data_IF_918820092872
#
_entry.id   IF_918820092872
#
_cell.length_a   1.000
_cell.length_b   1.000
_cell.length_c   1.000
_cell.angle_alpha   90.00
_cell.angle_beta   90.00
_cell.angle_gamma   90.00
#
_symmetry.space_group_name_H-M   'P 1'
#
loop_
_entity.id
_entity.type
_entity.pdbx_description
1 polymer ?
#
# COMPACT_ATOMS: atom_id res chain seq x y z
N UNK A 1 -27.99 44.61 -21.50
CA UNK A 1 -28.16 44.15 -19.72
C UNK A 1 -27.26 43.46 -19.91
N UNK A 2 -25.95 43.92 -19.05
CA UNK A 2 -24.25 43.78 -18.47
C UNK A 2 -24.73 42.87 -16.81
N UNK A 3 -25.27 41.38 -17.12
CA UNK A 3 -25.43 40.75 -16.14
C UNK A 3 -23.84 41.12 -15.22
N UNK A 4 -24.11 41.35 -14.45
CA UNK A 4 -22.94 42.00 -13.18
C UNK A 4 -22.48 40.16 -12.32
N UNK A 5 -21.64 39.41 -12.39
CA UNK A 5 -21.76 38.29 -12.06
C UNK A 5 -21.50 39.00 -10.45
N UNK A 6 -21.81 39.05 -9.48
CA UNK A 6 -21.91 39.46 -8.28
C UNK A 6 -21.09 38.66 -7.82
N UNK A 7 -19.72 39.14 -7.51
CA UNK A 7 -19.00 38.11 -6.51
C UNK A 7 -19.78 37.80 -5.19
N UNK A 8 -19.59 36.38 -4.69
CA UNK A 8 -20.47 35.61 -4.03
C UNK A 8 -19.60 36.01 -2.71
N UNK A 9 -19.80 37.17 -1.97
CA UNK A 9 -19.03 37.50 -0.45
C UNK A 9 -19.13 36.52 0.17
N UNK A 10 -18.47 35.31 0.25
CA UNK A 10 -19.06 34.48 1.12
C UNK A 10 -18.30 34.32 2.48
N UNK A 11 -19.67 34.98 3.63
CA UNK A 11 -18.92 35.53 5.05
C UNK A 11 -18.05 34.61 5.61
N UNK A 12 -16.77 34.92 6.10
CA UNK A 12 -15.87 34.28 6.87
C UNK A 12 -16.52 33.63 8.13
N UNK A 13 -17.67 33.74 8.55
CA UNK A 13 -18.35 33.54 9.77
C UNK A 13 -18.93 31.84 9.53
N UNK A 14 -18.90 31.26 8.34
CA UNK A 14 -19.87 29.85 8.87
C UNK A 14 -18.70 29.01 8.06
N UNK A 15 -17.90 29.03 8.35
CA UNK A 15 -17.08 27.46 7.59
C UNK A 15 -17.39 26.59 8.44
N UNK A 16 -18.56 25.72 7.73
CA UNK A 16 -18.90 24.29 8.77
C UNK A 16 -17.56 23.36 8.31
N UNK A 17 -16.89 23.13 8.93
CA UNK A 17 -15.74 22.17 8.78
C UNK A 17 -15.66 20.71 8.23
N UNK A 18 -16.92 20.61 9.84
CA UNK A 18 -17.42 19.20 9.22
C UNK A 18 -18.22 18.77 8.10
N UNK A 19 -19.24 19.72 7.15
CA UNK A 19 -19.15 20.05 6.28
C UNK A 19 -18.45 20.04 4.98
N UNK A 20 -17.27 20.45 5.14
CA UNK A 20 -16.13 20.50 4.03
C UNK A 20 -15.73 19.41 4.09
N UNK A 21 -15.50 18.71 5.66
CA UNK A 21 -14.70 17.39 5.42
C UNK A 21 -15.83 16.31 4.68
N UNK A 22 -17.35 16.60 4.85
CA UNK A 22 -17.77 15.40 4.01
C UNK A 22 -17.81 15.59 2.80
N UNK A 23 -17.60 16.91 2.03
CA UNK A 23 -17.41 16.64 0.44
C UNK A 23 -16.35 16.27 0.11
N UNK A 24 -15.17 16.48 1.26
CA UNK A 24 -14.22 15.85 0.88
C UNK A 24 -14.12 14.13 0.95
N UNK A 25 -14.94 14.13 1.70
CA UNK A 25 -15.18 12.28 1.96
C UNK A 25 -15.96 11.59 0.39
N UNK A 26 -16.69 12.57 0.22
CA UNK A 26 -17.66 12.23 -0.92
C UNK A 26 -17.18 12.35 -2.39
N UNK A 27 -15.92 13.17 -2.33
CA UNK A 27 -15.28 13.56 -3.71
C UNK A 27 -14.24 12.14 -3.35
N UNK A 28 -13.61 12.09 -2.38
CA UNK A 28 -12.38 11.01 -2.52
C UNK A 28 -13.25 8.95 -2.97
N UNK A 29 -14.54 9.42 -1.97
CA UNK A 29 -15.36 8.41 -2.58
C UNK A 29 -15.64 7.93 -4.21
N UNK A 30 -16.26 9.25 -5.08
CA UNK A 30 -16.46 9.19 -5.88
C UNK A 30 -15.21 8.64 -6.48
N UNK A 31 -13.92 9.61 -6.55
CA UNK A 31 -12.74 9.49 -7.55
C UNK A 31 -12.53 7.42 -7.46
N UNK A 32 -12.69 7.43 -6.63
CA UNK A 32 -12.16 5.76 -6.18
C UNK A 32 -13.50 5.05 -7.38
N UNK A 33 -14.61 5.11 -7.68
CA UNK A 33 -15.26 4.64 -8.12
C UNK A 33 -15.41 4.70 -9.55
N UNK A 34 -14.81 6.24 -10.17
CA UNK A 34 -14.59 6.38 -11.49
C UNK A 34 -12.85 6.14 -12.12
N UNK A 35 -12.14 6.15 -11.50
CA UNK A 35 -11.10 5.49 -11.69
C UNK A 35 -11.53 3.75 -12.46
N UNK A 36 -12.50 3.49 -11.66
CA UNK A 36 -13.03 1.84 -12.32
C UNK A 36 -13.72 2.29 -13.25
N UNK A 37 -14.08 3.24 -13.97
CA UNK A 37 -15.57 3.39 -15.20
C UNK A 37 -14.61 4.06 -16.12
N UNK A 38 -13.86 4.64 -16.17
CA UNK A 38 -12.81 5.16 -17.09
C UNK A 38 -13.91 6.66 -17.87
N UNK A 39 -14.66 7.00 -17.42
CA UNK A 39 -15.58 7.70 -17.63
C UNK A 39 -15.55 9.63 -17.51
N UNK A 40 -14.76 10.10 -18.84
CA UNK A 40 -14.80 11.50 -18.72
C UNK A 40 -15.53 12.13 -17.97
N UNK A 41 -16.76 12.24 -18.22
CA UNK A 41 -17.77 13.46 -17.66
C UNK A 41 -17.96 13.10 -15.96
N UNK A 42 -17.70 11.47 -15.23
CA UNK A 42 -17.63 11.85 -13.87
C UNK A 42 -16.41 12.39 -13.19
N UNK A 43 -15.33 12.26 -13.85
CA UNK A 43 -13.63 13.11 -13.64
C UNK A 43 -14.47 14.42 -13.53
N UNK A 44 -15.03 15.61 -14.22
CA UNK A 44 -15.50 16.52 -13.95
C UNK A 44 -16.08 16.65 -13.46
N UNK A 45 -17.34 16.36 -12.94
CA UNK A 45 -18.02 16.52 -11.59
C UNK A 45 -17.24 16.17 -9.97
N UNK A 46 -16.27 15.18 -9.90
CA UNK A 46 -15.23 14.72 -9.15
C UNK A 46 -13.78 16.63 -8.66
N UNK A 47 -13.70 16.94 -9.85
CA UNK A 47 -13.32 18.04 -10.03
C UNK A 47 -13.34 19.87 -9.29
N UNK A 48 -14.83 19.51 -9.81
CA UNK A 48 -15.55 20.37 -9.25
C UNK A 48 -16.10 20.62 -7.88
N UNK A 49 -15.85 19.35 -7.22
CA UNK A 49 -16.26 19.18 -5.41
C UNK A 49 -14.93 19.52 -4.89
N UNK A 50 -13.61 19.27 -5.51
CA UNK A 50 -12.48 19.49 -5.10
C UNK A 50 -12.24 21.37 -4.97
N UNK A 51 -12.92 21.73 -6.41
CA UNK A 51 -12.41 23.33 -6.72
C UNK A 51 -13.39 24.05 -5.51
N UNK A 52 -14.50 23.36 -5.42
CA UNK A 52 -15.39 23.67 -3.78
C UNK A 52 -14.76 23.94 -2.40
N UNK A 53 -13.97 23.06 -2.16
CA UNK A 53 -13.18 22.71 -1.16
C UNK A 53 -12.21 24.12 -1.29
N UNK A 54 -11.11 23.94 -2.40
CA UNK A 54 -10.43 25.29 -1.90
C UNK A 54 -10.86 26.75 -2.13
N UNK A 55 -12.37 26.46 -2.15
CA UNK A 55 -12.92 27.81 -2.02
C UNK A 55 -13.43 28.41 -0.45
N UNK A 56 -13.27 27.30 0.08
CA UNK A 56 -14.00 27.16 1.50
C UNK A 56 -13.34 26.33 2.64
N UNK A 57 -12.66 25.46 2.69
CA UNK A 57 -11.88 24.73 3.20
C UNK A 57 -11.20 25.65 4.36
N UNK A 58 -10.23 24.61 4.90
CA UNK A 58 -8.92 25.45 5.86
C UNK A 58 -8.21 25.13 5.57
N UNK A 59 -6.43 25.50 5.90
CA UNK A 59 -5.36 25.30 5.39
C UNK A 59 -5.14 23.64 4.36
N UNK A 60 -5.04 22.62 5.56
CA UNK A 60 -5.03 21.07 5.34
C UNK A 60 -6.59 20.88 4.66
N UNK A 61 -7.28 20.86 4.59
CA UNK A 61 -8.46 20.65 3.32
C UNK A 61 -8.49 21.00 1.69
N UNK A 62 -7.74 22.38 2.05
CA UNK A 62 -7.50 23.17 0.63
C UNK A 62 -6.04 22.26 0.58
N UNK A 63 -4.97 21.73 1.11
CA UNK A 63 -3.88 20.75 0.74
C UNK A 63 -4.61 19.83 -0.02
N UNK A 64 -5.24 19.07 0.78
CA UNK A 64 -5.64 17.48 0.53
C UNK A 64 -6.62 17.76 -1.31
N UNK A 65 -7.35 19.17 -1.21
CA UNK A 65 -7.97 18.99 -2.60
C UNK A 65 -7.41 19.29 -3.79
N UNK A 66 -6.06 20.14 -3.52
CA UNK A 66 -5.30 20.70 -4.44
C UNK A 66 -4.35 19.07 -5.02
N UNK A 67 -4.05 18.60 -3.88
CA UNK A 67 -3.37 16.99 -4.19
C UNK A 67 -4.27 16.23 -5.14
N UNK A 68 -5.55 15.88 -4.96
CA UNK A 68 -6.64 15.31 -5.18
C UNK A 68 -6.85 15.89 -7.11
N UNK A 69 -6.89 17.19 -7.06
CA UNK A 69 -6.89 18.02 -8.30
C UNK A 69 -6.05 17.75 -9.36
N UNK A 70 -4.71 17.42 -8.73
CA UNK A 70 -3.49 17.15 -9.41
C UNK A 70 -3.62 16.03 -9.71
N UNK A 71 -3.47 15.27 -8.92
CA UNK A 71 -3.27 13.65 -9.20
C UNK A 71 -4.83 12.97 -10.60
N UNK A 72 -5.69 14.00 -10.03
CA UNK A 72 -6.99 13.69 -11.50
C UNK A 72 -6.45 14.41 -12.94
N UNK A 73 -5.38 15.66 -12.84
CA UNK A 73 -4.92 16.24 -14.23
C UNK A 73 -3.62 15.36 -14.33
N UNK A 74 -2.92 14.97 -13.24
CA UNK A 74 -1.32 14.02 -14.00
C UNK A 74 -2.52 12.95 -14.77
N UNK A 75 -3.30 12.37 -14.38
CA UNK A 75 -4.03 11.20 -15.63
C UNK A 75 -5.35 11.55 -16.86
N UNK A 76 -5.48 12.84 -17.16
CA UNK A 76 -5.79 13.41 -18.49
C UNK A 76 -5.01 13.26 -19.68
N UNK A 77 -6.19 13.13 -20.28
CA UNK A 77 -5.64 13.08 -21.59
C UNK A 77 -5.53 14.38 -22.49
N UNK A 78 -5.52 15.60 -22.02
CA UNK A 78 -5.53 16.83 -22.28
C UNK A 78 -3.93 16.97 -21.69
N UNK A 79 -3.14 17.23 -22.65
CA UNK A 79 -1.24 17.19 -22.65
C UNK A 79 -0.58 18.32 -21.49
N UNK A 80 -1.80 19.84 -22.01
CA UNK A 80 -1.38 21.06 -21.08
C UNK A 80 -2.24 21.04 -19.48
N UNK A 81 -3.16 20.08 -19.20
CA UNK A 81 -3.73 19.60 -18.14
C UNK A 81 -3.04 19.12 -17.32
N UNK A 82 -2.37 17.90 -17.91
CA UNK A 82 -1.70 16.52 -17.39
C UNK A 82 -0.22 17.41 -17.34
N UNK A 83 -0.13 18.48 -18.20
CA UNK A 83 1.92 18.87 -16.99
C UNK A 83 1.20 19.73 -16.28
N UNK A 84 -0.07 20.62 -16.02
CA UNK A 84 -0.14 21.11 -14.82
C UNK A 84 -0.36 20.23 -13.54
N UNK A 85 -1.22 19.23 -13.68
CA UNK A 85 -1.14 18.36 -12.92
C UNK A 85 0.24 17.48 -12.00
N UNK A 86 1.18 17.27 -13.04
CA UNK A 86 2.70 17.36 -13.18
C UNK A 86 3.65 17.81 -12.33
N UNK A 87 3.46 19.12 -12.30
CA UNK A 87 4.23 20.41 -12.00
C UNK A 87 3.12 20.71 -10.51
N UNK A 88 1.93 20.69 -10.17
CA UNK A 88 1.69 20.76 -9.14
C UNK A 88 1.98 19.92 -8.28
N UNK A 89 2.09 18.49 -8.57
CA UNK A 89 2.53 17.43 -8.01
C UNK A 89 3.88 17.40 -7.45
N UNK A 90 4.87 17.85 -8.16
CA UNK A 90 6.02 18.30 -7.71
C UNK A 90 5.90 19.21 -7.12
N UNK A 91 5.58 20.02 -7.08
CA UNK A 91 5.47 21.33 -6.03
C UNK A 91 4.84 20.92 -4.35
N UNK A 92 3.57 20.60 -4.52
CA UNK A 92 3.20 19.63 -3.79
C UNK A 92 4.15 18.63 -2.87
N UNK A 93 5.21 17.68 -3.37
CA UNK A 93 5.84 17.10 -3.05
C UNK A 93 7.63 17.66 -2.66
N UNK A 94 7.47 18.99 -3.13
CA UNK A 94 8.71 19.74 -3.20
C UNK A 94 8.03 20.74 -1.10
N UNK A 95 7.32 20.71 -0.50
CA UNK A 95 6.23 21.33 0.27
C UNK A 95 6.36 19.81 1.33
N UNK A 96 7.21 19.04 1.26
CA UNK A 96 7.13 17.74 1.64
C UNK A 96 5.43 16.99 2.24
N UNK A 97 4.89 17.19 1.67
CA UNK A 97 3.33 16.68 1.45
C UNK A 97 3.20 15.19 1.42
N UNK A 98 3.16 14.31 2.37
CA UNK A 98 3.37 13.03 2.34
C UNK A 98 2.55 12.81 1.20
N UNK A 99 1.23 12.71 0.45
CA UNK A 99 0.51 12.10 -0.11
C UNK A 99 1.00 12.03 -1.16
N UNK A 100 1.99 13.60 -2.21
CA UNK A 100 2.43 13.63 -2.99
C UNK A 100 4.01 13.05 -3.22
N UNK A 101 4.53 13.01 -1.94
CA UNK A 101 5.61 11.86 -2.01
C UNK A 101 5.26 10.56 -2.28
N UNK A 102 4.26 9.91 -1.61
CA UNK A 102 4.03 8.90 -1.71
C UNK A 102 3.64 8.52 -3.35
N UNK A 103 2.96 9.35 -4.06
CA UNK A 103 1.97 9.15 -5.49
C UNK A 103 3.31 9.26 -6.58
N UNK A 104 4.30 9.63 -6.21
CA UNK A 104 5.64 10.24 -6.89
C UNK A 104 6.28 8.88 -6.62
N UNK A 105 6.78 8.62 -5.40
CA UNK A 105 7.74 7.47 -5.13
C UNK A 105 7.00 6.03 -6.03
N UNK A 106 5.73 5.68 -5.77
CA UNK A 106 4.97 5.05 -6.39
C UNK A 106 5.31 5.00 -8.03
N UNK A 107 5.03 6.03 -8.59
CA UNK A 107 4.92 6.45 -10.32
C UNK A 107 6.23 5.94 -10.56
N UNK A 108 7.38 6.48 -9.84
CA UNK A 108 9.23 6.43 -10.06
C UNK A 108 9.51 5.01 -9.83
N UNK A 109 8.71 4.13 -8.68
CA UNK A 109 9.12 2.62 -8.58
C UNK A 109 9.17 1.73 -9.71
N UNK A 110 7.92 2.28 -10.41
CA UNK A 110 7.62 1.57 -11.74
C UNK A 110 8.02 1.78 -12.85
N UNK A 111 9.07 2.41 -12.97
CA UNK A 111 9.60 2.85 -14.20
C UNK A 111 10.40 1.09 -14.35
N UNK A 112 11.00 1.37 -16.00
CA UNK A 112 11.46 0.23 -16.28
C UNK A 112 12.92 0.40 -15.67
N UNK A 113 13.50 1.77 -15.10
CA UNK A 113 15.44 1.41 -14.53
C UNK A 113 15.30 2.45 -13.59
N UNK A 114 14.32 2.50 -12.47
CA UNK A 114 13.74 3.29 -11.94
C UNK A 114 15.17 3.33 -10.69
N UNK A 115 15.67 4.73 -10.48
CA UNK A 115 16.45 4.98 -9.03
C UNK A 115 15.71 4.44 -7.91
N UNK A 116 16.19 2.94 -7.56
CA UNK A 116 15.45 3.01 -6.00
C UNK A 116 16.10 3.36 -4.86
N UNK A 117 16.74 4.51 -4.79
CA UNK A 117 17.57 5.37 -3.85
C UNK A 117 16.79 6.46 -3.56
N UNK A 118 16.43 7.02 -5.13
CA UNK A 118 15.57 7.98 -5.48
C UNK A 118 14.07 8.00 -4.98
N UNK A 119 13.46 6.54 -5.64
CA UNK A 119 12.68 6.09 -4.61
C UNK A 119 12.05 6.05 -3.46
N UNK A 120 13.27 5.33 -2.81
CA UNK A 120 13.65 5.51 -1.56
C UNK A 120 13.31 6.84 -0.69
N UNK A 121 14.17 7.81 -1.04
CA UNK A 121 13.60 8.96 -0.43
C UNK A 121 12.67 9.73 -0.47
N UNK A 122 11.66 9.54 -1.33
CA UNK A 122 10.36 9.79 -1.30
C UNK A 122 9.56 9.18 -0.06
N UNK A 123 9.68 8.25 -0.39
CA UNK A 123 8.92 7.59 1.00
C UNK A 123 9.34 7.89 2.31
N UNK A 124 10.89 7.73 2.29
CA UNK A 124 10.92 8.41 3.36
C UNK A 124 11.08 9.53 4.26
N UNK A 125 10.60 10.59 2.98
CA UNK A 125 10.15 11.91 3.40
C UNK A 125 8.97 11.99 3.67
N UNK A 126 8.32 11.38 3.11
CA UNK A 126 6.94 11.11 3.72
C UNK A 126 6.79 10.34 5.10
N UNK A 127 7.15 9.55 5.12
CA UNK A 127 7.36 9.00 6.64
C UNK A 127 8.14 9.77 7.91
N UNK A 128 8.62 10.95 7.56
CA UNK A 128 9.25 12.07 8.47
C UNK A 128 8.19 12.92 8.04
N UNK A 129 7.50 13.16 7.30
CA UNK A 129 6.97 14.52 6.98
C UNK A 129 5.30 14.06 7.60
N UNK A 130 4.63 13.03 7.87
CA UNK A 130 3.30 12.29 7.87
C UNK A 130 3.04 12.64 9.61
N UNK A 131 4.30 12.44 10.41
CA UNK A 131 4.31 12.63 12.26
C UNK A 131 2.97 11.60 12.65
N UNK A 132 2.21 11.93 13.17
CA UNK A 132 1.19 11.34 14.10
C UNK A 132 -0.62 11.50 13.15
N UNK A 133 -0.41 12.07 12.40
CA UNK A 133 -1.34 11.95 11.32
C UNK A 133 -1.70 10.85 10.57
N UNK A 134 -3.16 10.43 9.85
CA UNK A 134 -3.10 9.37 9.02
C UNK A 134 -3.74 10.37 7.74
N UNK A 135 -3.40 9.52 6.20
CA UNK A 135 -4.27 10.30 5.27
C UNK A 135 -5.16 9.10 4.78
N UNK A 136 -6.21 9.77 4.16
CA UNK A 136 -7.12 9.16 3.50
C UNK A 136 -6.50 8.11 2.66
N UNK A 137 -5.88 7.82 1.78
CA UNK A 137 -5.17 7.46 1.11
C UNK A 137 -3.89 6.06 1.27
N UNK A 138 -3.54 6.46 2.33
CA UNK A 138 -2.52 5.66 2.92
C UNK A 138 -2.09 5.84 5.08
N UNK A 139 -1.10 5.14 5.27
CA UNK A 139 -1.02 4.92 6.80
C UNK A 139 0.09 4.54 6.72
N UNK A 140 1.13 4.78 8.33
CA UNK A 140 2.41 4.92 8.36
C UNK A 140 2.62 3.48 7.78
N UNK A 141 1.96 2.14 7.55
CA UNK A 141 2.24 0.74 7.97
C UNK A 141 2.55 0.86 6.22
N UNK A 142 1.68 1.18 5.34
CA UNK A 142 1.60 1.38 3.82
C UNK A 142 3.51 1.74 3.36
N UNK A 143 3.21 3.29 3.93
CA UNK A 143 5.37 3.66 3.63
C UNK A 143 6.40 2.65 3.89
N UNK A 144 5.70 2.16 5.41
CA UNK A 144 7.19 1.18 5.71
C UNK A 144 6.67 -0.38 4.79
N UNK A 145 5.83 -0.79 4.49
CA UNK A 145 6.00 -1.74 3.59
C UNK A 145 6.57 -1.19 2.04
N UNK A 146 6.14 -0.23 1.41
CA UNK A 146 6.63 0.17 0.17
C UNK A 146 8.07 0.66 0.44
N UNK A 147 8.80 0.35 1.62
CA UNK A 147 10.32 1.21 1.61
C UNK A 147 11.11 -0.35 1.43
N UNK A 148 10.14 -1.28 2.27
CA UNK A 148 10.43 -3.09 2.46
C UNK A 148 10.81 -3.23 0.98
N UNK A 149 9.94 -3.13 0.58
CA UNK A 149 9.28 -3.66 -1.16
C UNK A 149 10.65 -3.33 -2.27
N UNK A 150 10.94 -2.32 -1.77
CA UNK A 150 11.80 -1.11 -2.78
C UNK A 150 13.64 -2.29 -2.94
N UNK A 151 13.49 -3.25 -2.08
CA UNK A 151 15.41 -3.93 -1.66
C UNK A 151 14.17 -5.47 -1.83
N UNK A 152 13.18 -6.05 -2.02
CA UNK A 152 12.91 -7.08 -1.81
C UNK A 152 13.85 -8.06 -2.48
N UNK A 153 14.48 -7.59 -3.84
CA UNK A 153 14.61 -8.31 -4.48
C UNK A 153 16.46 -8.59 -4.27
N UNK A 154 16.92 -8.17 -3.30
CA UNK A 154 18.13 -7.67 -2.78
C UNK A 154 17.86 -8.92 -1.57
N UNK A 155 18.76 -9.87 -1.36
CA UNK A 155 18.77 -10.51 -0.31
C UNK A 155 19.34 -10.04 1.31
N UNK A 156 20.38 -9.51 0.69
CA UNK A 156 21.09 -8.93 2.16
C UNK A 156 20.31 -7.25 2.48
N UNK A 157 19.81 -7.07 1.70
CA UNK A 157 18.85 -6.06 2.38
C UNK A 157 17.66 -6.51 2.66
N UNK A 158 16.66 -7.15 2.15
CA UNK A 158 15.51 -7.72 2.84
C UNK A 158 16.11 -8.39 4.22
N UNK A 159 16.85 -9.02 4.75
CA UNK A 159 17.10 -9.00 5.98
C UNK A 159 17.94 -8.04 6.61
N UNK A 160 18.21 -7.32 6.48
CA UNK A 160 18.41 -6.00 7.45
C UNK A 160 17.48 -5.20 6.96
N UNK A 161 15.95 -5.12 6.55
CA UNK A 161 14.93 -4.51 6.54
C UNK A 161 13.69 -4.81 7.12
N UNK A 162 13.87 -6.42 7.63
CA UNK A 162 12.72 -6.73 8.51
C UNK A 162 11.86 -6.07 9.67
N UNK A 163 12.80 -5.81 10.51
CA UNK A 163 12.39 -4.34 11.48
C UNK A 163 11.43 -3.59 10.76
N UNK A 164 11.15 -2.88 9.75
CA UNK A 164 9.87 -2.33 8.77
C UNK A 164 9.07 -2.96 8.66
N UNK A 165 8.48 -4.54 8.55
CA UNK A 165 7.62 -5.09 8.91
C UNK A 165 7.44 -5.39 10.14
N UNK A 166 7.73 -5.59 11.30
CA UNK A 166 7.71 -5.57 12.86
C UNK A 166 6.69 -4.14 13.03
N UNK A 167 7.49 -2.84 12.41
CA UNK A 167 6.79 -1.69 12.35
C UNK A 167 5.72 -1.11 11.84
N UNK A 168 5.23 -1.82 10.41
CA UNK A 168 4.51 -1.68 10.10
C UNK A 168 2.77 -2.93 10.97
N UNK A 169 3.30 -3.67 11.71
CA UNK A 169 2.57 -4.39 12.48
C UNK A 169 1.99 -5.42 11.38
N UNK A 170 3.07 -6.19 10.57
CA UNK A 170 2.48 -7.11 9.86
C UNK A 170 1.82 -8.43 10.27
N UNK A 171 1.97 -8.41 11.38
CA UNK A 171 1.37 -9.81 12.38
C UNK A 171 0.08 -9.33 12.87
N UNK A 172 -0.27 -8.08 12.89
CA UNK A 172 -1.86 -7.61 13.42
C UNK A 172 -2.31 -8.17 12.52
N UNK A 173 -3.96 -8.32 12.68
CA UNK A 173 -4.80 -8.40 11.60
C UNK A 173 -4.45 -9.18 10.30
N UNK A 174 -3.91 -10.04 10.08
CA UNK A 174 -3.92 -11.06 9.02
C UNK A 174 -5.20 -11.43 8.83
N UNK A 175 -6.29 -10.89 8.72
CA UNK A 175 -8.01 -11.75 9.03
C UNK A 175 -8.33 -10.29 8.45
N UNK A 176 -7.78 -9.25 7.67
CA UNK A 176 -8.33 -8.24 6.79
C UNK A 176 -8.65 -8.70 5.16
N UNK A 177 -9.60 -8.30 4.48
CA UNK A 177 -9.80 -8.62 2.56
C UNK A 177 -8.52 -7.56 2.03
N UNK A 178 -7.56 -7.21 2.71
CA UNK A 178 -6.37 -6.31 2.04
C UNK A 178 -5.16 -7.35 1.75
N UNK A 179 -4.86 -7.66 0.69
CA UNK A 179 -4.34 -8.66 -0.32
C UNK A 179 -2.64 -8.36 0.04
N UNK A 180 -2.07 -6.58 0.41
CA UNK A 180 -1.25 -6.14 0.55
C UNK A 180 -0.82 -6.91 2.38
N UNK A 181 -1.92 -7.05 3.23
CA UNK A 181 -1.58 -7.30 4.43
C UNK A 181 -0.84 -8.95 4.69
N UNK A 182 -1.79 -9.76 3.62
CA UNK A 182 -1.17 -10.97 3.35
C UNK A 182 -0.06 -11.43 2.89
N UNK A 183 0.32 -10.15 2.47
CA UNK A 183 1.86 -10.17 1.36
C UNK A 183 3.12 -9.97 2.51
N UNK A 184 2.47 -8.83 3.33
CA UNK A 184 3.35 -8.29 4.27
C UNK A 184 3.41 -9.13 5.22
N UNK A 185 2.11 -9.78 6.08
CA UNK A 185 2.66 -10.70 6.68
C UNK A 185 3.40 -12.34 6.68
N UNK A 186 3.16 -12.73 5.07
CA UNK A 186 4.00 -13.86 4.46
C UNK A 186 5.48 -13.34 4.72
N UNK A 187 5.64 -12.20 4.52
CA UNK A 187 7.29 -11.71 4.31
C UNK A 187 7.81 -11.80 5.69
N UNK A 188 6.62 -11.60 7.31
CA UNK A 188 7.13 -10.92 8.40
C UNK A 188 7.58 -12.44 8.45
N UNK A 189 6.68 -13.81 8.33
CA UNK A 189 6.33 -15.08 8.67
C UNK A 189 8.14 -15.69 8.26
N UNK A 190 8.11 -15.49 6.83
CA UNK A 190 9.92 -15.93 6.18
C UNK A 190 10.78 -15.36 7.30
N UNK A 191 10.95 -14.37 6.94
CA UNK A 191 11.48 -13.64 8.06
C UNK A 191 12.19 -14.80 9.67
N UNK A 192 10.87 -15.01 9.87
CA UNK A 192 11.03 -15.25 10.97
C UNK A 192 11.65 -16.76 11.26
N UNK A 193 11.08 -17.56 9.96
CA UNK A 193 12.06 -19.13 9.60
C UNK A 193 13.17 -19.04 9.37
N UNK A 194 13.92 -18.05 8.68
CA UNK A 194 15.33 -17.59 8.54
C UNK A 194 16.25 -17.45 9.95
N UNK A 195 15.36 -16.80 10.99
CA UNK A 195 16.20 -16.74 11.92
C UNK A 195 15.63 -17.78 13.37
N UNK A 196 15.07 -18.41 12.33
CA UNK A 196 14.70 -19.79 13.95
C UNK A 196 13.81 -19.45 14.73
N UNK A 197 12.53 -18.08 14.47
CA UNK A 197 11.63 -17.66 15.51
C UNK A 197 10.62 -18.86 14.77
N UNK A 198 9.99 -19.95 14.75
CA UNK A 198 9.73 -20.43 14.44
C UNK A 198 8.33 -20.71 15.02
N UNK A 199 7.98 -20.42 16.40
CA UNK A 199 6.20 -20.28 16.52
C UNK A 199 5.93 -19.21 16.67
N UNK A 200 6.59 -17.89 16.12
CA UNK A 200 6.02 -16.77 15.57
C UNK A 200 5.79 -17.10 14.21
N UNK A 201 6.58 -17.67 13.21
CA UNK A 201 6.38 -17.70 11.96
C UNK A 201 4.72 -18.52 11.83
N UNK A 202 4.91 -20.06 12.63
CA UNK A 202 4.18 -20.53 13.01
C UNK A 202 2.40 -20.00 12.97
N UNK A 203 2.50 -19.16 14.13
CA UNK A 203 1.16 -18.29 14.06
C UNK A 203 0.76 -17.73 13.21
N UNK A 204 1.85 -16.83 12.32
CA UNK A 204 0.90 -15.96 11.29
C UNK A 204 1.11 -16.76 10.27
N UNK A 205 1.23 -17.90 9.90
CA UNK A 205 0.99 -18.89 8.79
C UNK A 205 -0.31 -19.61 8.77
N UNK A 206 -0.56 -20.43 10.21
CA UNK A 206 -1.65 -20.70 10.65
C UNK A 206 -2.91 -19.82 10.55
N UNK A 207 -2.54 -18.53 11.04
CA UNK A 207 -3.85 -17.26 10.67
C UNK A 207 -4.10 -16.97 9.15
N UNK A 208 -3.06 -16.77 8.22
CA UNK A 208 -3.21 -16.91 6.83
C UNK A 208 -4.31 -18.03 6.38
N UNK A 209 -3.77 -19.14 6.54
CA UNK A 209 -4.36 -20.43 6.25
C UNK A 209 -5.80 -20.66 6.66
N UNK A 210 -6.22 -19.74 7.54
CA UNK A 210 -7.84 -19.76 7.96
C UNK A 210 -8.74 -18.81 7.30
N UNK A 211 -8.13 -17.75 6.50
CA UNK A 211 -9.34 -17.27 5.58
C UNK A 211 -9.22 -18.21 4.29
N UNK A 212 -7.82 -18.19 3.75
CA UNK A 212 -6.68 -18.77 2.66
C UNK A 212 -6.32 -20.38 2.70
N UNK A 213 -7.38 -21.25 2.78
CA UNK A 213 -6.53 -22.53 3.09
C UNK A 213 -5.47 -22.92 1.85
N UNK A 214 -5.32 -22.65 0.94
CA UNK A 214 -4.91 -22.70 -0.51
C UNK A 214 -4.00 -21.94 -0.37
N UNK A 215 -2.99 -20.69 0.47
CA UNK A 215 -2.12 -20.06 0.72
C UNK A 215 -0.50 -20.58 -0.25
N UNK A 216 -0.38 -20.92 -0.72
CA UNK A 216 0.78 -21.51 -1.04
C UNK A 216 2.13 -21.46 -0.54
N UNK A 217 2.30 -19.86 -0.05
CA UNK A 217 3.11 -19.66 0.92
C UNK A 217 3.47 -19.83 1.96
N UNK A 218 2.13 -19.87 2.68
CA UNK A 218 2.14 -20.39 3.89
C UNK A 218 2.04 -21.80 4.18
N UNK A 219 1.65 -22.57 3.15
CA UNK A 219 1.32 -24.12 3.33
C UNK A 219 3.01 -24.13 3.06
N UNK A 220 3.52 -23.58 2.35
CA UNK A 220 5.43 -24.17 2.42
C UNK A 220 6.40 -23.40 3.24
N UNK A 221 5.75 -22.53 3.85
CA UNK A 221 6.04 -21.76 5.28
C UNK A 221 6.29 -22.68 6.72
N UNK A 222 4.95 -23.29 6.96
CA UNK A 222 5.09 -24.58 7.89
C UNK A 222 5.03 -25.78 7.12
N UNK A 223 5.47 -26.06 6.32
CA UNK A 223 6.35 -27.36 5.45
C UNK A 223 8.01 -27.31 5.81
N UNK A 224 8.43 -25.64 5.98
CA UNK A 224 10.13 -25.46 6.18
C UNK A 224 9.79 -25.02 7.41
N UNK A 225 8.98 -24.87 8.43
CA UNK A 225 9.17 -24.89 10.03
C UNK A 225 9.15 -26.58 10.62
N UNK A 226 8.46 -27.05 9.93
CA UNK A 226 7.80 -28.77 10.38
C UNK A 226 9.38 -29.25 10.05
N UNK A 227 9.99 -28.79 9.11
CA UNK A 227 11.25 -29.33 8.20
C UNK A 227 12.74 -29.30 9.33
N UNK A 228 12.65 -28.07 9.14
CA UNK A 228 13.97 -27.19 9.89
C UNK A 228 14.23 -27.21 11.69
N UNK A 229 12.51 -26.89 12.30
CA UNK A 229 12.97 -25.82 13.00
C UNK A 229 12.90 -27.10 14.47
N UNK A 230 11.49 -27.96 13.73
CA UNK A 230 10.86 -29.06 15.06
C UNK A 230 10.88 -30.37 15.07
N UNK A 231 12.26 -30.69 13.62
CA UNK A 231 13.09 -32.10 14.89
C UNK A 231 12.59 -33.12 14.49
N UNK A 232 10.77 -33.32 14.65
CA UNK A 232 10.47 -35.09 14.66
C UNK A 232 9.27 -35.28 14.09
N UNK A 233 8.39 -34.08 13.43
CA UNK A 233 7.53 -33.91 12.60
C UNK A 233 7.60 -34.07 10.86
N UNK A 234 8.43 -35.14 10.12
CA UNK A 234 8.04 -34.84 9.02
C UNK A 234 7.50 -35.78 8.72
N UNK A 235 6.00 -36.01 9.12
CA UNK A 235 4.97 -36.25 8.71
C UNK A 235 4.17 -35.20 8.35
N UNK A 236 4.25 -33.89 9.29
CA UNK A 236 3.47 -32.72 9.20
C UNK A 236 4.34 -31.93 7.57
N UNK A 237 5.46 -32.16 8.06
CA UNK A 237 6.39 -31.41 7.03
C UNK A 237 6.05 -32.17 5.59
N UNK A 238 5.61 -33.42 5.23
CA UNK A 238 4.84 -33.84 4.42
C UNK A 238 3.73 -33.63 3.86
N UNK A 239 2.93 -33.46 5.00
CA UNK A 239 1.61 -32.87 4.75
C UNK A 239 1.36 -31.50 4.15
N UNK A 240 2.03 -30.40 4.67
CA UNK A 240 1.97 -29.39 4.13
C UNK A 240 2.85 -28.92 2.59
N UNK A 241 4.03 -29.57 2.72
CA UNK A 241 4.40 -29.46 1.29
C UNK A 241 3.38 -30.21 0.36
N UNK A 242 2.73 -31.59 0.49
CA UNK A 242 1.89 -31.86 -0.36
C UNK A 242 0.81 -31.48 -0.69
N UNK A 243 0.21 -30.17 0.42
CA UNK A 243 -0.78 -29.60 0.18
C UNK A 243 -0.64 -28.48 -1.28
N UNK A 244 0.55 -27.50 -0.73
CA UNK A 244 1.52 -26.93 -1.79
C UNK A 244 1.86 -27.22 -3.35
N UNK A 245 2.03 -28.91 -3.24
CA UNK A 245 2.24 -29.02 -4.58
C UNK A 245 1.09 -29.27 -5.20
N UNK A 246 0.06 -30.53 -4.56
CA UNK A 246 -1.67 -30.06 -5.13
C UNK A 246 -2.31 -28.89 -5.97
N UNK A 247 -1.36 -28.10 -5.15
CA UNK A 247 -2.11 -26.63 -6.03
C UNK A 247 -0.83 -26.42 -7.03
N UNK A 248 -0.01 -27.26 -7.17
CA UNK A 248 1.35 -26.74 -8.41
C UNK A 248 2.15 -25.79 -8.32
N UNK A 249 2.87 -25.63 -6.83
CA UNK A 249 3.51 -25.02 -6.32
C UNK A 249 5.10 -25.97 -6.36
N UNK A 250 5.95 -26.08 -7.79
CA UNK A 250 6.82 -26.83 -7.84
C UNK A 250 8.13 -26.99 -6.70
N UNK A 251 8.19 -25.79 -6.73
CA UNK A 251 9.04 -26.28 -4.98
C UNK A 251 8.75 -26.72 -4.11
N UNK A 252 7.46 -26.80 -3.81
CA UNK A 252 6.59 -27.33 -2.60
C UNK A 252 6.85 -28.78 -3.26
N UNK A 253 6.90 -29.42 -4.43
CA UNK A 253 6.78 -31.12 -4.86
C UNK A 253 8.01 -31.38 -4.83
N UNK A 254 9.33 -30.31 -4.75
CA UNK A 254 10.60 -30.65 -4.86
C UNK A 254 10.99 -31.41 -3.31
N UNK A 255 10.42 -30.76 -2.60
CA UNK A 255 10.72 -30.53 -0.81
C UNK A 255 9.86 -31.57 -0.46
N UNK A 256 8.79 -32.11 -1.18
CA UNK A 256 7.54 -33.36 -0.78
C UNK A 256 8.10 -34.70 -1.19
N UNK A 257 8.97 -34.33 -2.50
CA UNK A 257 9.79 -35.39 -2.85
C UNK A 257 11.40 -35.74 -2.07
N UNK A 258 12.17 -34.84 -1.40
CA UNK A 258 12.92 -34.99 -0.61
C UNK A 258 13.02 -35.64 0.69
N UNK A 259 11.33 -34.97 1.05
CA UNK A 259 11.07 -35.11 2.41
C UNK A 259 10.54 -36.72 2.70
N UNK A 260 9.84 -37.16 1.27
CA UNK A 260 9.81 -38.70 1.58
C UNK A 260 10.82 -39.61 0.87
N UNK A 261 11.94 -39.23 0.69
CA UNK A 261 13.03 -39.89 0.49
C UNK A 261 13.55 -40.60 1.77
N UNK A 262 13.60 -38.96 2.83
CA UNK A 262 15.12 -38.76 4.18
C UNK A 262 13.99 -39.86 4.88
N UNK A 263 12.47 -40.19 4.94
CA UNK A 263 11.65 -40.59 5.53
C UNK A 263 11.53 -42.52 5.72
N UNK A 264 12.04 -42.63 4.53
CA UNK A 264 12.43 -44.48 4.15
C UNK A 264 13.44 -45.23 5.23
#
# INVERSE_FOLDING_TARGET
MVWNLGLIYVSPKNKDEKAITKLLDLAYLAKNIIDYLDSVGEKETTKEIYKLVLLMGNEEQKKEAEFYLAKLSYGSLDEMEKQDGRDKMQWLASEDYPPALMFLGFLYSRELYADKNRVREYYEKALNSMGKEEYREYKERDILWDIYNIDYWEKNNRKNNYHLLEKAKCDENVLDEDDDIALCSINLAEHYVESGKYDKAKDIYERILRYDSDNIFSLSGLGDIYYKGLGERQDLAKEYYGKACDLKYQEACDLFREVNEKIR
#
